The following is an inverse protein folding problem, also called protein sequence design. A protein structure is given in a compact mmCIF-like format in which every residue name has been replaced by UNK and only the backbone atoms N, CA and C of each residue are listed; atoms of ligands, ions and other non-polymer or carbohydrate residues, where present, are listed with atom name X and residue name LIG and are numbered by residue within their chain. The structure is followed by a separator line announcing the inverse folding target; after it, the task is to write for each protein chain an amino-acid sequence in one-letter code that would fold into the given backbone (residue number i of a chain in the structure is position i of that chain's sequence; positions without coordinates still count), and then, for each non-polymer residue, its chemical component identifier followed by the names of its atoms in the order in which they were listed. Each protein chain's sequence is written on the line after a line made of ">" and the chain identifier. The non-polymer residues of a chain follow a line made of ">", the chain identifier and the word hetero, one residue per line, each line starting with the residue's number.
data_IF_497223093247
#
_entry.id   IF_497223093247
#
_cell.length_a   1.000
_cell.length_b   1.000
_cell.length_c   1.000
_cell.angle_alpha   90.00
_cell.angle_beta   90.00
_cell.angle_gamma   90.00
#
_symmetry.space_group_name_H-M   'P 1'
#
loop_
_entity.id
_entity.type
_entity.pdbx_description
1 polymer ?
#
# COMPACT_ATOMS: atom_id res chain seq x y z
N UNK A 1 10.16 1.62 23.78
CA UNK A 1 8.64 1.90 23.59
C UNK A 1 8.98 1.62 21.88
N UNK A 2 8.21 -0.16 21.47
CA UNK A 2 8.27 -0.92 20.48
C UNK A 2 7.00 -0.43 19.42
N UNK A 3 6.71 0.66 18.72
CA UNK A 3 6.06 1.25 17.91
C UNK A 3 5.38 -0.81 16.90
N UNK A 4 3.94 -0.99 17.69
CA UNK A 4 3.30 -2.59 17.00
C UNK A 4 3.00 -1.66 15.71
N UNK A 5 4.46 -2.37 14.27
CA UNK A 5 4.17 -1.86 13.37
C UNK A 5 2.72 -3.07 12.64
N UNK A 6 1.72 -2.09 12.91
CA UNK A 6 0.21 -2.91 12.01
C UNK A 6 1.03 -2.99 10.65
N UNK A 7 1.25 -4.45 10.54
CA UNK A 7 1.47 -4.97 9.03
C UNK A 7 0.44 -4.14 8.53
N UNK A 8 -0.23 -3.62 7.04
CA UNK A 8 -1.24 -3.35 6.61
C UNK A 8 -0.99 -4.51 5.23
N UNK A 9 -1.87 -5.34 5.29
CA UNK A 9 -1.72 -5.69 3.62
C UNK A 9 -1.72 -5.16 2.43
N UNK A 10 -0.93 -5.08 1.59
CA UNK A 10 -1.21 -3.97 0.36
C UNK A 10 -1.34 -5.09 -0.49
N UNK A 11 -2.51 -5.17 -0.98
CA UNK A 11 -2.63 -5.95 -2.57
C UNK A 11 -3.04 -4.95 -3.19
N UNK A 12 -3.43 -5.51 -4.38
CA UNK A 12 -3.65 -4.60 -5.89
C UNK A 12 -4.71 -3.65 -5.80
N UNK A 13 -5.41 -4.41 -5.54
CA UNK A 13 -6.98 -3.92 -5.18
C UNK A 13 -6.99 -2.13 -4.52
N UNK A 14 -6.17 -2.52 -3.00
CA UNK A 14 -6.36 -1.22 -2.74
C UNK A 14 -4.90 -0.26 -2.89
N UNK A 15 -3.98 -0.99 -3.29
CA UNK A 15 -3.03 0.33 -4.18
C UNK A 15 -3.80 0.79 -5.21
N UNK A 16 -4.45 0.89 -5.95
CA UNK A 16 -5.42 0.80 -7.33
C UNK A 16 -6.19 1.78 -6.18
N UNK A 17 -6.94 1.57 -5.30
CA UNK A 17 -8.00 2.62 -4.71
C UNK A 17 -7.32 3.63 -4.18
N UNK A 18 -5.94 3.17 -3.52
CA UNK A 18 -5.35 4.63 -3.13
C UNK A 18 -4.90 5.34 -4.35
N UNK A 19 -4.46 5.04 -5.46
CA UNK A 19 -4.09 5.71 -6.54
C UNK A 19 -5.46 6.58 -6.98
N UNK A 20 -6.46 5.92 -6.99
CA UNK A 20 -7.60 6.16 -7.69
C UNK A 20 -8.41 7.52 -6.86
N UNK A 21 -8.21 7.19 -5.60
CA UNK A 21 -8.34 8.07 -4.41
C UNK A 21 -7.58 9.79 -4.87
N UNK A 22 -6.05 9.34 -4.76
CA UNK A 22 -5.40 10.71 -5.07
C UNK A 22 -5.40 11.16 -6.56
N UNK A 23 -6.37 10.56 -7.35
CA UNK A 23 -6.31 11.24 -8.84
C UNK A 23 -4.94 10.98 -9.76
N UNK A 24 -3.67 9.85 -9.05
CA UNK A 24 -2.42 9.79 -9.79
C UNK A 24 -2.65 8.91 -10.83
N UNK A 25 -2.00 8.84 -11.92
CA UNK A 25 -1.36 7.84 -12.91
C UNK A 25 -0.84 6.83 -12.00
N UNK A 26 -0.08 5.53 -12.57
CA UNK A 26 0.58 4.30 -12.36
C UNK A 26 2.01 5.28 -12.01
N UNK A 27 2.37 5.77 -13.03
CA UNK A 27 3.91 6.77 -13.54
C UNK A 27 4.01 7.69 -11.94
N UNK A 28 2.90 8.51 -11.64
CA UNK A 28 2.93 9.70 -10.45
C UNK A 28 2.89 9.21 -9.51
N UNK A 29 2.34 7.86 -8.99
CA UNK A 29 2.14 6.81 -7.69
C UNK A 29 4.10 6.20 -7.70
N UNK A 30 4.52 5.77 -8.69
CA UNK A 30 5.67 5.44 -8.75
C UNK A 30 6.18 6.47 -8.12
N UNK A 31 6.17 7.82 -8.76
CA UNK A 31 7.87 8.85 -8.56
C UNK A 31 7.19 9.00 -6.72
N UNK A 32 5.96 9.45 -6.81
CA UNK A 32 5.72 9.19 -5.22
C UNK A 32 6.77 8.28 -3.61
N UNK A 33 6.62 6.99 -4.72
CA UNK A 33 7.33 5.97 -3.36
C UNK A 33 8.37 5.71 -3.84
N UNK A 34 9.22 6.47 -5.10
CA UNK A 34 10.66 6.26 -5.67
C UNK A 34 10.69 4.76 -5.94
N UNK A 35 9.92 4.42 -7.08
CA UNK A 35 9.86 3.40 -7.99
C UNK A 35 9.70 3.21 -9.49
N UNK A 36 9.33 2.45 -9.93
CA UNK A 36 8.93 2.42 -11.43
C UNK A 36 7.55 2.17 -11.73
N UNK A 37 7.24 2.70 -12.68
CA UNK A 37 5.60 2.57 -12.96
C UNK A 37 5.22 1.01 -13.56
N UNK A 38 6.08 0.33 -14.09
CA UNK A 38 6.12 -1.20 -14.09
C UNK A 38 5.57 -2.16 -12.88
N UNK A 39 6.61 -1.99 -11.62
CA UNK A 39 6.04 -1.98 -10.66
C UNK A 39 5.00 -2.09 -9.99
N UNK A 40 4.18 -0.54 -9.89
CA UNK A 40 2.95 -0.45 -9.91
C UNK A 40 1.94 -1.25 -10.39
N UNK A 41 2.13 -1.39 -11.33
CA UNK A 41 1.17 -2.17 -12.47
C UNK A 41 1.00 -3.42 -12.18
N UNK A 42 2.36 -3.91 -11.46
CA UNK A 42 2.48 -5.64 -11.26
C UNK A 42 1.95 -5.35 -9.83
N UNK A 43 2.45 -4.70 -9.22
CA UNK A 43 1.17 -4.90 -7.74
C UNK A 43 -0.16 -4.95 -8.25
N UNK A 44 -0.94 -3.83 -8.78
CA UNK A 44 -1.87 -3.43 -8.95
C UNK A 44 -2.64 -4.54 -9.54
N UNK A 45 -2.08 -5.40 -10.54
CA UNK A 45 -2.77 -6.48 -10.99
C UNK A 45 -2.61 -7.89 -10.12
N UNK A 46 -1.87 -8.33 -9.07
CA UNK A 46 -1.74 -8.73 -8.04
C UNK A 46 -0.47 -10.25 -8.61
N UNK A 47 0.27 -9.29 -9.13
CA UNK A 47 1.42 -10.31 -9.69
C UNK A 47 2.54 -10.33 -8.51
N UNK A 48 2.65 -9.45 -8.17
CA UNK A 48 3.38 -9.23 -6.29
C UNK A 48 3.09 -8.28 -5.58
N UNK A 49 3.03 -8.22 -4.41
CA UNK A 49 2.72 -7.91 -3.39
C UNK A 49 4.23 -6.59 -2.78
N UNK A 50 3.78 -5.31 -2.40
CA UNK A 50 5.12 -4.30 -2.33
C UNK A 50 5.10 -5.06 -0.79
N UNK A 51 6.20 -4.91 -0.21
CA UNK A 51 7.49 -5.19 0.58
C UNK A 51 8.07 -4.13 1.46
N UNK A 52 8.72 -4.09 2.77
CA UNK A 52 10.07 -3.67 2.91
C UNK A 52 8.96 -1.83 3.04
N UNK A 53 10.22 -1.33 2.59
CA UNK A 53 9.91 0.10 2.22
C UNK A 53 8.64 0.76 1.22
N UNK A 54 8.59 0.22 0.71
CA UNK A 54 7.45 0.12 -0.27
C UNK A 54 5.95 0.15 0.58
N UNK A 55 5.65 -0.79 1.36
CA UNK A 55 4.79 -0.73 2.26
C UNK A 55 4.50 -0.07 3.30
N UNK A 56 5.47 0.88 3.70
CA UNK A 56 5.67 1.53 4.76
C UNK A 56 5.08 2.80 4.05
N UNK A 57 5.82 3.06 2.57
CA UNK A 57 5.78 4.55 2.19
C UNK A 57 3.96 4.21 1.83
N UNK A 58 3.39 3.28 1.08
CA UNK A 58 1.69 3.32 1.05
C UNK A 58 1.07 3.62 2.16
N UNK A 59 1.74 2.94 3.18
CA UNK A 59 1.22 3.70 4.50
C UNK A 59 0.88 5.13 4.92
N UNK A 60 2.31 5.64 4.88
CA UNK A 60 2.13 7.19 5.00
C UNK A 60 1.63 8.34 3.98
N UNK A 61 1.23 7.34 2.78
CA UNK A 61 0.69 8.26 1.57
C UNK A 61 -0.80 8.04 2.10
N UNK A 62 -1.25 6.90 2.64
CA UNK A 62 -2.91 6.71 2.32
C UNK A 62 -3.03 7.67 4.14
N UNK A 63 -2.15 7.89 4.73
CA UNK A 63 -2.37 8.15 6.14
C UNK A 63 -2.77 9.94 6.00
N UNK A 64 -1.50 10.53 4.81
CA UNK A 64 -0.87 11.71 4.98
C UNK A 64 -2.46 11.97 3.96
N UNK A 65 -3.25 10.50 2.73
CA UNK A 65 -4.84 11.61 2.23
C UNK A 65 -5.86 11.34 2.99
N UNK A 66 -5.87 10.96 3.71
CA UNK A 66 -6.93 10.58 4.72
C UNK A 66 -7.55 9.02 4.44
N UNK A 67 -6.96 8.29 3.54
CA UNK A 67 -7.27 7.20 2.69
C UNK A 67 -8.41 6.40 3.56
N UNK A 68 -8.99 5.94 4.19
CA UNK A 68 -9.75 4.64 4.58
C UNK A 68 -9.82 3.13 4.47
N UNK A 69 -8.21 2.46 4.70
CA UNK A 69 -8.01 1.25 4.47
C UNK A 69 -7.84 0.91 6.00
N UNK A 70 -8.28 -0.63 5.96
CA UNK A 70 -8.45 -1.55 7.12
C UNK A 70 -7.21 -2.10 7.21
N UNK A 71 -6.03 -1.77 8.08
CA UNK A 71 -5.22 -2.62 8.33
C UNK A 71 -5.18 -4.09 8.94
N UNK A 72 -5.20 -5.09 8.11
CA UNK A 72 -5.15 -6.46 8.52
C UNK A 72 -4.97 -6.51 10.35
N UNK A 73 -5.36 -6.47 11.29
CA UNK A 73 -4.94 -6.79 12.44
C UNK A 73 -5.13 -8.08 12.64
N UNK A 74 -3.91 -8.76 12.42
CA UNK A 74 -4.16 -10.28 12.94
C UNK A 74 -5.12 -10.64 14.51
N UNK A 75 -6.02 -11.38 14.06
CA UNK A 75 -6.70 -12.27 15.00
C UNK A 75 -6.92 -13.13 14.54
N UNK A 76 -6.37 -14.13 14.24
CA UNK A 76 -6.19 -15.48 13.79
C UNK A 76 -5.67 -15.97 15.44
N UNK A 77 -7.19 -16.12 15.91
CA UNK A 77 -7.04 -17.09 17.34
C UNK A 77 -6.56 -18.47 17.00
N UNK A 78 -5.60 -19.01 17.32
CA UNK A 78 -4.82 -20.47 17.62
C UNK A 78 -6.04 -21.29 18.53
N UNK A 79 -6.93 -22.02 17.63
CA UNK A 79 -7.48 -22.82 18.10
C UNK A 79 -6.70 -24.19 18.45
#
# INVERSE_FOLDING_TARGET
>A
MAQIRKKTDWNGQRIRALRQHLRLTQAKLAEELGTRQQTISEWEVGMYKPRGTSATLLTLVAERAGFKYTPNSKKEAYD
#
